data_IF_194315297503
#
_entry.id   IF_194315297503
#
_cell.length_a   1.000
_cell.length_b   1.000
_cell.length_c   1.000
_cell.angle_alpha   90.00
_cell.angle_beta   90.00
_cell.angle_gamma   90.00
#
_symmetry.space_group_name_H-M   'P 1'
#
loop_
_entity.id
_entity.type
_entity.pdbx_description
1 polymer ?
#
# COMPACT_ATOMS: atom_id res chain seq x y z
N UNK A 1 3.16 -6.94 -28.87
CA UNK A 1 4.04 -8.03 -27.68
C UNK A 1 4.60 -6.33 -27.01
N UNK A 2 3.87 -6.92 -25.84
CA UNK A 2 4.60 -5.62 -24.38
C UNK A 2 5.91 -5.44 -23.69
N UNK A 3 6.67 -4.26 -24.20
CA UNK A 3 7.87 -4.27 -23.31
C UNK A 3 8.53 -4.82 -22.82
N UNK A 4 9.46 -5.21 -22.39
CA UNK A 4 9.74 -6.48 -21.53
C UNK A 4 10.26 -5.29 -19.97
N UNK A 5 10.57 -4.23 -20.44
CA UNK A 5 10.82 -3.27 -18.98
C UNK A 5 9.14 -2.76 -18.72
N UNK A 6 8.49 -3.03 -19.28
CA UNK A 6 7.14 -2.26 -18.96
C UNK A 6 6.39 -3.74 -17.75
N UNK A 7 6.45 -4.95 -18.47
CA UNK A 7 5.94 -5.88 -17.54
C UNK A 7 7.00 -6.35 -16.45
N UNK A 8 8.53 -5.28 -16.06
CA UNK A 8 9.02 -5.72 -14.73
C UNK A 8 8.56 -5.21 -14.03
N UNK A 9 8.24 -3.41 -14.71
CA UNK A 9 7.64 -2.20 -13.72
C UNK A 9 6.20 -2.72 -13.38
N UNK A 10 5.68 -3.22 -14.29
CA UNK A 10 3.98 -3.74 -13.81
C UNK A 10 3.99 -5.13 -12.73
N UNK A 11 4.73 -6.02 -13.09
CA UNK A 11 4.98 -7.12 -11.86
C UNK A 11 5.22 -6.35 -10.81
N UNK A 12 6.18 -5.64 -10.72
CA UNK A 12 6.97 -5.31 -9.51
C UNK A 12 5.79 -4.54 -8.64
N UNK A 13 4.91 -3.34 -9.44
CA UNK A 13 4.35 -2.46 -8.85
C UNK A 13 2.94 -3.31 -8.20
N UNK A 14 2.71 -4.35 -8.78
CA UNK A 14 1.77 -5.41 -8.45
C UNK A 14 2.11 -6.64 -6.61
N UNK A 15 3.36 -6.95 -6.95
CA UNK A 15 4.04 -7.58 -5.97
C UNK A 15 4.01 -6.41 -4.46
N UNK A 16 4.68 -4.90 -4.89
CA UNK A 16 4.64 -4.31 -3.84
C UNK A 16 3.63 -3.44 -3.43
N UNK A 17 2.39 -3.02 -4.38
CA UNK A 17 1.57 -2.68 -3.74
C UNK A 17 0.31 -3.37 -3.49
N UNK A 18 -0.28 -4.30 -4.55
CA UNK A 18 -1.72 -4.94 -4.07
C UNK A 18 -1.14 -5.93 -3.37
N UNK A 19 0.11 -6.55 -3.31
CA UNK A 19 0.14 -7.86 -1.75
C UNK A 19 1.60 -7.35 -0.71
N UNK A 20 2.13 -7.00 -0.75
CA UNK A 20 2.62 -6.56 0.38
C UNK A 20 2.50 -5.02 1.06
N UNK A 21 1.95 -3.89 0.63
CA UNK A 21 1.63 -2.89 1.09
C UNK A 21 -0.09 -2.99 1.59
N UNK A 22 -0.75 -3.46 0.73
CA UNK A 22 -2.14 -3.97 1.50
C UNK A 22 -1.96 -4.57 2.48
N UNK A 23 -0.78 -5.88 3.04
CA UNK A 23 -0.98 -6.43 4.28
C UNK A 23 -0.28 -5.75 5.04
N UNK A 24 0.58 -4.94 5.13
CA UNK A 24 1.48 -4.43 5.75
C UNK A 24 0.75 -3.34 6.29
N UNK A 25 -0.46 -2.64 6.13
CA UNK A 25 -1.55 -1.56 6.46
C UNK A 25 -2.72 -2.79 7.49
N UNK A 26 -2.86 -3.45 6.80
CA UNK A 26 -3.96 -4.39 7.59
C UNK A 26 -3.34 -5.17 8.91
N UNK A 27 -2.00 -5.44 8.76
CA UNK A 27 -1.45 -6.14 9.78
C UNK A 27 -1.02 -4.58 11.13
N UNK A 28 -0.62 -3.75 10.44
CA UNK A 28 -0.65 -2.14 11.55
C UNK A 28 -2.19 -2.11 12.02
N UNK A 29 -3.55 -2.14 11.44
CA UNK A 29 -4.31 -1.64 12.05
C UNK A 29 -4.84 -2.35 12.90
N UNK A 30 -5.40 -3.89 12.28
CA UNK A 30 -5.88 -4.77 13.18
C UNK A 30 -5.25 -5.63 14.22
N UNK A 31 -3.79 -5.71 13.74
CA UNK A 31 -3.55 -6.78 14.53
C UNK A 31 -2.53 -6.70 15.93
N UNK A 32 -2.56 -5.31 16.23
CA UNK A 32 -1.37 -4.53 17.38
C UNK A 32 -2.58 -5.18 18.29
N UNK A 33 -3.57 -5.23 18.75
CA UNK A 33 -4.22 -6.20 19.89
C UNK A 33 -3.89 -7.87 20.23
N UNK A 34 -4.16 -8.46 18.79
CA UNK A 34 -4.28 -9.57 18.67
C UNK A 34 -3.27 -10.25 18.52
N UNK A 35 -2.51 -9.65 18.20
CA UNK A 35 -0.79 -10.59 18.02
C UNK A 35 0.32 -9.45 18.83
N UNK A 36 -0.09 -9.20 19.97
CA UNK A 36 1.12 -9.35 20.83
C UNK A 36 1.48 -10.71 21.55
N UNK A 37 2.88 -9.80 21.73
CA UNK A 37 2.97 -11.30 22.51
C UNK A 37 3.04 -11.44 23.79
N UNK A 38 2.94 -12.52 24.41
CA UNK A 38 2.90 -12.54 26.54
C UNK A 38 3.96 -13.04 26.44
N UNK A 39 5.18 -11.83 27.33
CA UNK A 39 6.75 -12.13 27.77
C UNK A 39 7.21 -11.11 27.60
N UNK A 40 8.59 -11.40 28.26
CA UNK A 40 9.67 -10.26 28.13
C UNK A 40 10.50 -9.47 27.45
N UNK A 41 9.86 -9.88 26.08
CA UNK A 41 10.91 -9.63 24.80
C UNK A 41 10.28 -8.02 24.34
N UNK A 42 10.60 -7.17 23.92
CA UNK A 42 10.34 -5.79 23.91
C UNK A 42 9.86 -5.44 22.34
N UNK A 43 10.02 -7.00 21.48
CA UNK A 43 9.08 -6.84 19.95
C UNK A 43 8.11 -7.16 19.73
N UNK A 44 7.21 -6.07 19.07
CA UNK A 44 6.13 -6.95 18.59
C UNK A 44 5.61 -7.24 17.26
N UNK A 45 5.09 -8.95 16.91
CA UNK A 45 5.03 -8.84 16.18
C UNK A 45 4.60 -8.28 15.00
N UNK A 46 3.40 -8.00 15.26
CA UNK A 46 2.36 -7.12 14.42
C UNK A 46 3.53 -6.27 13.18
N UNK A 47 4.46 -5.32 14.04
CA UNK A 47 5.14 -4.12 13.91
C UNK A 47 5.98 -4.90 12.88
N UNK A 48 7.05 -6.09 13.32
CA UNK A 48 8.12 -6.40 12.72
C UNK A 48 7.23 -7.27 11.29
N UNK A 49 6.49 -7.81 10.87
CA UNK A 49 5.71 -8.04 9.84
C UNK A 49 4.99 -6.75 8.81
N UNK A 50 4.57 -5.71 9.58
CA UNK A 50 4.03 -4.34 9.06
C UNK A 50 5.54 -3.77 8.57
N UNK A 51 6.86 -4.17 9.16
CA UNK A 51 7.88 -2.94 8.75
C UNK A 51 8.69 -4.26 7.38
N UNK A 52 8.87 -5.50 7.81
CA UNK A 52 9.27 -6.50 6.43
C UNK A 52 7.86 -6.41 5.20
N UNK A 53 6.75 -5.87 5.49
CA UNK A 53 6.26 -5.87 3.90
C UNK A 53 6.04 -4.78 3.35
N UNK A 54 6.20 -3.78 4.21
CA UNK A 54 6.04 -2.60 3.70
C UNK A 54 7.66 -2.20 3.44
N UNK A 55 8.34 -2.61 3.91
CA UNK A 55 10.17 -2.35 3.23
C UNK A 55 10.50 -3.00 1.74
N UNK A 56 9.60 -4.00 2.10
CA UNK A 56 9.39 -4.91 0.38
C UNK A 56 8.89 -3.94 -1.07
N UNK A 57 7.55 -3.39 -0.21
CA UNK A 57 6.96 -2.90 -0.96
C UNK A 57 7.46 -1.67 -1.09
N UNK A 58 8.45 -1.17 -0.40
CA UNK A 58 9.39 0.51 -0.86
C UNK A 58 10.35 -0.28 -1.93
N UNK A 59 11.15 -1.27 -1.84
CA UNK A 59 12.27 -1.82 -2.53
C UNK A 59 11.47 -2.52 -3.92
N UNK A 60 10.27 -3.06 -4.32
CA UNK A 60 9.90 -3.17 -5.47
C UNK A 60 9.12 -1.22 -6.01
N UNK A 61 9.06 -0.74 -5.45
CA UNK A 61 8.33 0.44 -5.92
C UNK A 61 9.83 1.30 -6.65
N UNK A 62 10.95 1.24 -5.76
CA UNK A 62 11.71 2.19 -6.06
C UNK A 62 12.67 0.66 -7.44
N UNK A 63 13.01 -0.29 -7.21
CA UNK A 63 13.26 -1.05 -8.51
C UNK A 63 12.03 -0.93 -9.88
N UNK A 64 10.89 -1.02 -9.68
CA UNK A 64 10.26 -0.94 -10.60
C UNK A 64 9.96 0.69 -11.39
N UNK A 65 9.88 1.50 -10.56
CA UNK A 65 10.31 3.05 -10.55
C UNK A 65 11.45 3.43 -11.78
N UNK A 66 12.44 2.82 -11.06
CA UNK A 66 13.61 2.98 -11.67
C UNK A 66 13.92 2.49 -13.30
N UNK A 67 13.35 0.64 -13.43
CA UNK A 67 13.34 0.08 -14.63
C UNK A 67 12.40 0.83 -15.87
N UNK A 68 10.84 1.95 -15.24
CA UNK A 68 10.01 2.51 -16.09
C UNK A 68 11.01 3.67 -16.40
N UNK A 69 11.97 4.18 -15.73
CA UNK A 69 12.62 5.70 -16.03
C UNK A 69 13.85 5.21 -16.74
N UNK A 70 14.54 4.44 -16.75
CA UNK A 70 15.99 4.12 -17.43
C UNK A 70 15.60 3.66 -18.27
N UNK A 71 14.84 2.17 -18.57
CA UNK A 71 14.94 1.84 -19.80
C UNK A 71 13.89 1.81 -20.99
N UNK A 72 12.80 2.66 -20.69
CA UNK A 72 11.47 3.14 -21.30
C UNK A 72 11.76 4.69 -22.01
N UNK A 73 11.54 5.79 -20.68
CA UNK A 73 11.23 7.24 -21.54
C UNK A 73 10.84 7.62 -21.39
N UNK A 74 9.66 6.94 -22.07
CA UNK A 74 8.30 7.17 -22.25
C UNK A 74 7.41 7.92 -21.50
N UNK A 75 7.59 7.89 -19.99
CA UNK A 75 6.74 7.80 -18.96
C UNK A 75 6.28 9.25 -19.44
N UNK A 76 7.16 10.45 -19.84
CA UNK A 76 6.60 11.75 -19.60
C UNK A 76 5.96 11.76 -21.58
N UNK A 77 5.54 11.13 -22.01
CA UNK A 77 4.82 11.50 -23.64
C UNK A 77 3.57 11.09 -23.33
N UNK A 78 3.04 10.30 -22.20
CA UNK A 78 1.25 9.40 -22.00
C UNK A 78 0.54 11.02 -22.21
N UNK A 79 -0.15 10.94 -23.07
CA UNK A 79 -0.75 12.03 -23.53
C UNK A 79 -1.92 11.54 -24.49
N UNK A 80 -3.28 11.54 -24.16
CA UNK A 80 -3.89 12.76 -23.60
C UNK A 80 -4.60 12.40 -22.11
N UNK A 81 -5.39 12.95 -21.53
CA UNK A 81 -5.55 12.92 -19.76
C UNK A 81 -6.97 11.64 -20.39
N UNK A 82 -7.15 10.16 -19.02
CA UNK A 82 -6.66 10.67 -17.94
C UNK A 82 -5.41 9.96 -17.86
N UNK A 83 -4.85 9.64 -18.98
CA UNK A 83 -3.66 8.35 -19.01
C UNK A 83 -1.96 9.29 -18.57
N UNK A 84 -2.00 10.51 -18.50
CA UNK A 84 -1.15 11.22 -18.36
C UNK A 84 -1.12 11.23 -17.16
N UNK A 85 -1.65 11.37 -15.91
CA UNK A 85 -1.83 11.64 -14.46
C UNK A 85 -1.07 9.97 -14.21
N UNK A 86 -1.18 9.01 -14.67
CA UNK A 86 -0.30 7.27 -14.38
C UNK A 86 1.21 8.20 -13.88
N UNK A 87 2.12 8.59 -14.47
CA UNK A 87 3.65 8.83 -13.96
C UNK A 87 3.40 9.95 -12.77
N UNK A 88 1.85 10.92 -12.75
CA UNK A 88 2.37 12.24 -11.89
C UNK A 88 1.81 11.58 -10.54
N UNK A 89 0.83 10.71 -10.39
CA UNK A 89 0.23 9.80 -9.16
C UNK A 89 1.74 8.47 -8.63
N UNK A 90 1.99 8.20 -9.65
CA UNK A 90 2.57 7.09 -9.31
C UNK A 90 3.88 7.37 -8.57
N UNK A 91 5.16 8.70 -9.06
CA UNK A 91 6.01 9.69 -8.72
C UNK A 91 5.30 9.74 -7.48
N UNK A 92 4.33 10.71 -6.69
CA UNK A 92 4.27 11.32 -5.98
C UNK A 92 3.46 9.86 -4.75
N UNK A 93 3.37 9.35 -5.18
CA UNK A 93 3.06 7.65 -4.25
C UNK A 93 4.22 6.79 -3.73
N UNK A 94 5.41 7.17 -4.77
CA UNK A 94 6.78 6.23 -4.70
C UNK A 94 7.77 7.46 -3.44
N UNK A 95 7.20 8.10 -3.94
CA UNK A 95 8.23 9.67 -3.32
C UNK A 95 7.26 9.21 -1.71
N UNK A 96 6.22 9.53 -1.41
CA UNK A 96 5.52 9.64 -0.17
C UNK A 96 5.72 7.74 0.41
N UNK A 97 6.20 6.89 -0.55
CA UNK A 97 5.67 5.87 -0.35
C UNK A 97 7.46 5.51 1.02
N UNK A 98 8.51 6.16 -0.08
CA UNK A 98 10.33 6.01 0.83
C UNK A 98 10.13 7.22 1.52
N UNK A 99 9.23 8.13 1.77
CA UNK A 99 9.64 9.49 2.99
C UNK A 99 8.65 8.51 4.17
N UNK A 100 8.01 7.80 4.00
CA UNK A 100 7.25 7.29 5.35
C UNK A 100 8.25 6.42 6.12
N UNK A 101 9.07 5.64 5.72
CA UNK A 101 10.30 4.94 6.36
C UNK A 101 11.32 5.67 7.15
N UNK A 102 11.50 6.42 6.66
CA UNK A 102 12.51 7.88 6.93
C UNK A 102 11.56 8.54 8.38
N UNK A 103 10.10 8.78 8.02
CA UNK A 103 9.30 9.51 9.33
C UNK A 103 9.49 8.70 10.45
N UNK A 104 9.63 7.07 9.91
CA UNK A 104 9.15 6.22 10.98
C UNK A 104 10.56 5.95 11.76
N UNK A 105 12.06 6.76 11.08
CA UNK A 105 13.04 6.63 11.85
C UNK A 105 13.01 7.43 13.32
N UNK A 106 12.04 8.73 12.89
CA UNK A 106 11.94 9.22 14.01
C UNK A 106 10.89 8.71 15.03
N UNK A 107 10.55 7.35 14.77
CA UNK A 107 9.53 7.33 16.22
C UNK A 107 10.07 7.04 17.64
N UNK A 108 8.84 7.88 18.18
CA UNK A 108 9.74 8.34 19.56
C UNK A 108 8.69 7.33 20.47
N UNK A 109 8.75 7.14 22.02
CA UNK A 109 8.78 6.45 22.89
C UNK A 109 7.13 6.03 22.82
N UNK A 110 6.02 5.17 23.03
CA UNK A 110 5.23 4.60 23.40
C UNK A 110 4.46 5.69 24.22
N UNK A 111 5.61 6.19 25.39
CA UNK A 111 4.79 7.25 26.59
C UNK A 111 5.45 8.54 26.59
N UNK A 112 5.61 8.92 24.97
CA UNK A 112 6.08 10.49 24.50
C UNK A 112 4.87 11.19 24.22
N UNK A 113 4.74 12.57 24.44
CA UNK A 113 4.01 13.42 24.54
C UNK A 113 3.70 13.47 22.91
N UNK A 114 4.77 13.36 21.83
CA UNK A 114 5.07 13.34 20.73
C UNK A 114 4.40 11.97 19.71
N UNK A 115 3.86 10.94 20.34
CA UNK A 115 3.56 9.72 19.64
C UNK A 115 2.39 10.22 19.21
N UNK A 116 1.27 10.84 19.72
CA UNK A 116 0.15 11.07 19.10
C UNK A 116 0.58 11.55 17.52
N UNK A 117 1.30 12.73 17.50
CA UNK A 117 2.05 13.65 16.23
C UNK A 117 2.46 12.71 15.50
N UNK A 118 3.69 11.63 15.98
CA UNK A 118 4.05 10.86 14.90
C UNK A 118 3.23 9.92 14.52
N UNK A 119 2.23 9.66 15.10
CA UNK A 119 1.27 8.44 14.56
C UNK A 119 0.56 8.98 13.72
N UNK A 120 -0.03 10.27 13.76
CA UNK A 120 -0.90 11.14 12.91
C UNK A 120 0.18 11.41 11.81
N UNK A 121 1.26 11.91 11.59
CA UNK A 121 1.73 12.26 10.34
C UNK A 121 2.55 11.11 9.69
N UNK A 122 2.74 10.08 10.11
CA UNK A 122 3.55 8.40 9.80
C UNK A 122 1.95 7.56 8.90
N UNK A 123 0.71 8.17 9.29
CA UNK A 123 -0.50 7.37 9.29
C UNK A 123 -1.10 8.41 7.62
N UNK A 124 -1.18 9.95 7.79
CA UNK A 124 -1.49 10.56 6.57
C UNK A 124 -0.88 9.97 5.68
N UNK A 125 0.73 10.26 5.85
CA UNK A 125 1.27 10.25 4.47
C UNK A 125 1.79 8.72 3.79
N UNK A 126 1.91 7.63 4.71
CA UNK A 126 1.16 6.39 4.13
C UNK A 126 0.39 6.18 3.81
N UNK A 127 -1.06 6.49 3.95
CA UNK A 127 -2.39 6.69 3.28
C UNK A 127 -2.40 7.51 2.38
N UNK A 128 -2.37 8.55 2.33
CA UNK A 128 -2.28 9.34 0.74
C UNK A 128 -1.10 8.81 0.13
N UNK A 129 -0.34 8.30 -0.05
CA UNK A 129 0.73 7.05 -0.59
C UNK A 129 -0.03 6.11 -1.19
N UNK A 130 -0.79 5.22 -0.20
CA UNK A 130 -1.35 4.51 -0.62
C UNK A 130 -2.48 4.64 -1.53
N UNK A 131 -3.17 5.69 -1.36
CA UNK A 131 -4.73 6.05 -2.22
C UNK A 131 -4.25 6.72 -3.39
N UNK A 132 -3.30 7.22 -3.41
CA UNK A 132 -2.28 7.88 -5.02
C UNK A 132 -2.31 6.70 -5.70
N UNK A 133 -1.63 5.47 -4.65
CA UNK A 133 -1.38 4.23 -6.22
C UNK A 133 -2.34 3.53 -6.72
N UNK A 134 -4.12 3.68 -5.81
CA UNK A 134 -4.78 3.09 -6.28
C UNK A 134 -5.39 3.46 -8.20
N UNK A 135 -5.48 4.92 -8.10
CA UNK A 135 -5.53 5.53 -9.42
C UNK A 135 -4.57 5.00 -10.35
N UNK A 136 -3.08 5.37 -10.14
CA UNK A 136 -1.82 4.93 -10.47
C UNK A 136 -1.56 3.50 -11.09
N UNK A 137 -2.10 2.89 -10.43
CA UNK A 137 -2.12 1.59 -10.70
C UNK A 137 -3.61 1.06 -12.25
N UNK A 138 -4.74 1.72 -11.69
CA UNK A 138 -5.54 1.50 -13.06
C UNK A 138 -5.27 2.43 -14.02
N UNK A 139 -4.55 3.31 -14.30
CA UNK A 139 -4.33 4.33 -15.28
C UNK A 139 -3.17 3.20 -16.19
N UNK A 140 -2.19 2.74 -15.31
CA UNK A 140 -1.30 1.52 -16.00
C UNK A 140 -2.05 0.78 -16.32
N UNK A 141 -3.00 -0.05 -16.10
CA UNK A 141 -3.50 -1.23 -16.51
C UNK A 141 -4.33 -0.50 -17.69
N UNK A 142 -5.17 0.39 -17.96
CA UNK A 142 -5.72 0.95 -19.11
C UNK A 142 -4.41 0.98 -19.90
N UNK A 143 -3.41 1.94 -19.46
CA UNK A 143 -2.29 2.14 -20.89
C UNK A 143 -1.70 0.43 -21.60
N UNK A 144 -1.82 -0.61 -20.21
CA UNK A 144 -1.35 -2.07 -20.97
C UNK A 144 -2.25 -2.14 -22.04
N UNK A 145 -3.59 -2.06 -21.57
CA UNK A 145 -4.88 -2.77 -22.06
C UNK A 145 -4.96 -1.83 -23.24
N UNK A 146 -4.84 -0.63 -23.87
CA UNK A 146 -4.59 -0.02 -25.12
C UNK A 146 -3.63 0.11 -26.14
N UNK A 147 -2.38 -0.20 -25.40
CA UNK A 147 -1.07 -0.86 -25.94
C UNK A 147 -1.20 -2.94 -26.76
N UNK A 148 -1.63 -3.31 -25.94
CA UNK A 148 -1.13 -4.68 -26.28
C UNK A 148 -2.71 -5.91 -25.86
N UNK A 149 -3.46 -5.60 -25.47
CA UNK A 149 -4.96 -6.53 -25.13
C UNK A 149 -5.97 -5.36 -25.67
N UNK A 150 -6.50 -5.71 -27.05
CA UNK A 150 -7.53 -5.06 -27.07
C UNK A 150 -8.91 -6.54 -27.44
N UNK A 151 -8.70 -7.47 -26.53
CA UNK A 151 -9.71 -8.25 -27.25
C UNK A 151 -10.72 -9.16 -25.97
N UNK A 152 -10.16 -8.59 -24.66
CA UNK A 152 -10.74 -9.49 -23.27
C UNK A 152 -11.77 -8.80 -22.53
N UNK A 153 -13.02 -9.10 -22.72
CA UNK A 153 -13.90 -8.52 -21.67
C UNK A 153 -13.77 -8.71 -19.85
N UNK A 154 -12.38 -10.11 -19.74
CA UNK A 154 -11.70 -10.27 -18.44
C UNK A 154 -10.83 -9.54 -18.46
N UNK A 155 -10.06 -8.14 -18.26
CA UNK A 155 -9.20 -7.49 -18.23
C UNK A 155 -8.61 -7.33 -17.06
N UNK A 156 -7.35 -7.42 -16.71
CA UNK A 156 -6.46 -7.55 -15.82
C UNK A 156 -7.33 -5.79 -14.82
N UNK A 157 -7.45 -4.69 -15.22
CA UNK A 157 -8.39 -4.00 -14.35
C UNK A 157 -9.68 -4.40 -13.83
N UNK A 158 -10.32 -5.12 -15.10
CA UNK A 158 -11.66 -5.90 -13.43
C UNK A 158 -10.86 -6.67 -12.56
N UNK A 159 -9.91 -7.45 -12.75
CA UNK A 159 -9.12 -8.49 -11.53
C UNK A 159 -8.62 -7.48 -10.75
N UNK A 160 -7.87 -6.08 -10.90
CA UNK A 160 -7.70 -4.79 -10.24
C UNK A 160 -9.15 -4.39 -9.44
N UNK A 161 -9.99 -4.05 -9.83
CA UNK A 161 -11.40 -3.66 -9.23
C UNK A 161 -11.58 -4.56 -8.11
N UNK A 162 -12.41 -5.93 -8.65
CA UNK A 162 -12.26 -6.47 -7.79
C UNK A 162 -11.20 -7.31 -6.27
N UNK A 163 -9.84 -6.76 -6.92
CA UNK A 163 -9.27 -6.88 -5.69
C UNK A 163 -9.26 -5.72 -5.06
N UNK A 164 -9.70 -4.43 -5.25
CA UNK A 164 -9.92 -3.23 -4.35
C UNK A 164 -11.17 -3.74 -3.77
N UNK A 165 -12.47 -3.83 -4.48
CA UNK A 165 -13.33 -4.42 -3.64
C UNK A 165 -13.09 -5.03 -2.53
N UNK A 166 -12.35 -6.65 -2.58
CA UNK A 166 -12.33 -7.36 -1.89
C UNK A 166 -11.34 -6.95 -0.63
N UNK A 167 -10.48 -6.23 -0.79
CA UNK A 167 -9.82 -5.36 -0.09
C UNK A 167 -10.65 -4.44 1.15
N UNK A 168 -11.26 -3.46 0.13
CA UNK A 168 -12.53 -2.67 1.21
C UNK A 168 -13.47 -3.60 1.91
N UNK A 169 -14.11 -4.82 1.47
CA UNK A 169 -14.65 -5.34 2.44
C UNK A 169 -13.69 -6.16 3.29
N UNK A 170 -12.77 -6.81 3.24
CA UNK A 170 -11.69 -7.21 3.89
C UNK A 170 -11.30 -5.86 5.58
N UNK A 171 -11.32 -4.77 4.85
CA UNK A 171 -10.23 -3.50 5.93
C UNK A 171 -12.31 -3.58 6.87
N UNK A 172 -13.09 -3.55 6.32
CA UNK A 172 -14.51 -3.23 6.89
C UNK A 172 -15.03 -4.18 7.97
N UNK A 173 -15.24 -5.71 7.13
CA UNK A 173 -15.00 -6.38 8.08
C UNK A 173 -14.07 -6.81 9.89
N UNK A 174 -12.51 -6.46 9.11
CA UNK A 174 -12.31 -6.30 10.22
C UNK A 174 -12.12 -5.30 11.28
N UNK A 175 -12.36 -4.21 10.78
CA UNK A 175 -12.78 -3.10 11.74
C UNK A 175 -14.13 -3.36 12.70
N UNK A 176 -14.94 -3.61 11.83
CA UNK A 176 -16.52 -4.27 12.40
C UNK A 176 -15.71 -5.67 13.51
N UNK A 177 -15.26 -6.80 13.06
CA UNK A 177 -14.53 -7.34 14.16
C UNK A 177 -14.11 -6.70 15.14
N UNK A 178 -13.13 -5.03 15.38
CA UNK A 178 -12.26 -5.03 16.15
C UNK A 178 -13.33 -3.87 17.40
N UNK A 179 -14.05 -3.28 16.44
CA UNK A 179 -15.32 -3.21 17.79
C UNK A 179 -16.07 -3.79 18.46
N UNK A 180 -16.44 -4.60 17.85
CA UNK A 180 -17.43 -5.46 18.54
C UNK A 180 -16.52 -6.70 19.64
N UNK A 181 -15.01 -6.73 19.31
CA UNK A 181 -14.49 -7.44 20.51
C UNK A 181 -14.56 -6.41 21.40
N UNK A 182 -13.86 -4.50 21.11
CA UNK A 182 -13.77 -4.06 22.08
C UNK A 182 -14.68 -3.54 22.95
N UNK A 183 -16.16 -3.78 22.42
CA UNK A 183 -17.45 -3.32 22.74
C UNK A 183 -18.00 -4.70 24.11
N UNK A 184 -17.39 -6.05 23.54
CA UNK A 184 -17.79 -7.55 24.17
C UNK A 184 -16.59 -7.28 25.86
N UNK A 185 -15.30 -7.11 25.91
CA UNK A 185 -14.53 -6.69 26.27
C UNK A 185 -15.03 -5.23 27.37
N UNK A 186 -15.19 -4.67 26.95
CA UNK A 186 -16.12 -3.37 28.45
C UNK A 186 -17.04 -3.89 28.73
N UNK A 187 -18.23 -4.81 28.15
CA UNK A 187 -19.52 -5.34 28.85
C UNK A 187 -19.15 -6.73 29.96
N UNK A 188 -17.68 -7.14 29.62
CA UNK A 188 -17.15 -8.18 30.95
C UNK A 188 -16.83 -7.31 32.13
N UNK A 189 -16.19 -5.95 32.01
CA UNK A 189 -15.34 -5.76 32.91
C UNK A 189 -16.77 -4.42 33.68
N UNK A 190 -17.82 -4.88 33.30
CA UNK A 190 -18.61 -3.88 33.98
C UNK A 190 -19.73 -4.46 35.04
N UNK A 191 -19.22 -5.75 35.15
CA UNK A 191 -19.86 -7.11 36.00
C UNK A 191 -18.68 -7.26 37.01
#
# INVERSE_FOLDING_TARGET
MIPTAIRIHGSLMVIGWIFCCTNGIILSRHYKQSWKRKGRRNYEPWLIAHQVFNSIAVICSILGTFVIVYFSQDYSNLTPYPVGAHPICGFISTALSLLNPLIALCRCSPTSSNRTLFNWIHTFVGLTAFSLAVPAIALGLIVLRSTAVKSSPYSILTVFQGFVILYVITEMTLEFTDYWMILRERSKSAF
#
